data_IF_614931327758
#
_entry.id   IF_614931327758
#
_cell.length_a   1.000
_cell.length_b   1.000
_cell.length_c   1.000
_cell.angle_alpha   90.00
_cell.angle_beta   90.00
_cell.angle_gamma   90.00
#
_symmetry.space_group_name_H-M   'P 1'
#
loop_
_entity.id
_entity.type
_entity.pdbx_description
1 polymer ?
#
# COMPACT_ATOMS: atom_id res chain seq x y z
N UNK A 1 -30.29 -0.18 20.77
CA UNK A 1 -30.79 0.12 19.19
C UNK A 1 -29.29 0.66 18.83
N UNK A 2 -28.26 0.80 19.10
CA UNK A 2 -27.09 1.33 18.30
C UNK A 2 -26.47 0.39 17.67
N UNK A 3 -26.42 -0.98 18.30
CA UNK A 3 -26.17 -2.06 16.96
C UNK A 3 -26.74 -2.62 16.26
N UNK A 4 -28.03 -2.14 16.15
CA UNK A 4 -28.89 -2.94 15.31
C UNK A 4 -29.10 -1.37 13.91
N UNK A 5 -28.60 -0.40 14.56
CA UNK A 5 -28.52 0.51 13.83
C UNK A 5 -26.84 0.32 12.73
N UNK A 6 -25.65 0.27 13.54
CA UNK A 6 -24.56 -0.11 12.98
C UNK A 6 -24.58 -1.02 11.88
N UNK A 7 -25.69 -2.19 11.89
CA UNK A 7 -25.72 -3.09 11.13
C UNK A 7 -26.66 -2.65 9.86
N UNK A 8 -27.59 -1.52 9.99
CA UNK A 8 -27.88 -1.79 8.84
C UNK A 8 -27.48 -1.34 7.23
N UNK A 9 -26.37 -0.80 7.09
CA UNK A 9 -25.45 -0.88 5.96
C UNK A 9 -25.25 -2.27 5.69
N UNK A 10 -24.91 -3.02 6.71
CA UNK A 10 -24.40 -4.56 5.73
C UNK A 10 -25.43 -5.72 5.91
N UNK A 11 -26.77 -5.26 6.06
CA UNK A 11 -27.79 -5.94 6.24
C UNK A 11 -28.19 -5.31 4.82
N UNK A 12 -28.27 -4.26 4.02
CA UNK A 12 -28.50 -4.13 2.79
C UNK A 12 -27.49 -4.11 1.84
N UNK A 13 -26.05 -4.46 2.19
CA UNK A 13 -24.89 -5.21 1.37
C UNK A 13 -25.37 -6.48 1.19
N UNK A 14 -26.41 -7.25 2.15
CA UNK A 14 -26.72 -8.67 2.08
C UNK A 14 -27.42 -9.00 0.90
N UNK A 15 -28.51 -7.47 1.33
CA UNK A 15 -30.25 -7.87 0.52
C UNK A 15 -29.72 -7.51 -0.80
N UNK A 16 -29.28 -6.89 -1.20
CA UNK A 16 -28.58 -6.33 -2.59
C UNK A 16 -27.38 -7.10 -3.13
N UNK A 17 -26.60 -7.78 -2.42
CA UNK A 17 -26.43 -9.08 -3.33
C UNK A 17 -27.11 -9.94 -3.51
N UNK A 18 -28.07 -10.78 -2.81
CA UNK A 18 -28.74 -11.76 -3.18
C UNK A 18 -29.85 -10.52 -4.02
N UNK A 19 -30.39 -9.53 -4.79
CA UNK A 19 -30.58 -9.15 -5.87
C UNK A 19 -29.93 -8.79 -6.98
N UNK A 20 -28.65 -8.83 -6.90
CA UNK A 20 -27.98 -7.93 -8.00
C UNK A 20 -26.58 -8.66 -8.02
N UNK A 21 -25.78 -7.92 -7.86
CA UNK A 21 -24.16 -8.19 -7.75
C UNK A 21 -23.52 -7.68 -6.74
N UNK A 22 -22.00 -8.01 -6.33
CA UNK A 22 -21.12 -7.40 -5.27
C UNK A 22 -21.28 -6.26 -5.46
N UNK A 23 -20.89 -5.60 -7.22
CA UNK A 23 -20.63 -3.95 -6.87
C UNK A 23 -22.17 -3.12 -6.67
N UNK A 24 -23.45 -3.74 -6.81
CA UNK A 24 -24.88 -3.00 -6.39
C UNK A 24 -24.91 -3.03 -5.09
N UNK A 25 -24.53 -4.19 -4.67
CA UNK A 25 -24.35 -4.48 -2.85
C UNK A 25 -23.34 -3.64 -2.40
N UNK A 26 -22.26 -3.30 -2.93
CA UNK A 26 -21.08 -2.29 -2.85
C UNK A 26 -21.90 -0.98 -2.49
N UNK A 27 -22.54 -0.50 -3.52
CA UNK A 27 -22.92 0.88 -3.92
C UNK A 27 -23.98 1.60 -2.91
N UNK A 28 -24.97 0.29 -2.90
CA UNK A 28 -26.30 0.18 -1.78
C UNK A 28 -25.03 0.67 -0.43
N UNK A 29 -24.19 -0.31 0.19
CA UNK A 29 -23.94 0.22 1.67
C UNK A 29 -23.21 1.36 1.82
N UNK A 30 -22.37 1.45 0.56
CA UNK A 30 -21.79 2.96 0.98
C UNK A 30 -22.77 4.02 0.82
N UNK A 31 -23.69 4.10 -0.05
CA UNK A 31 -25.14 5.19 0.40
C UNK A 31 -25.32 5.23 1.37
N UNK A 32 -25.72 4.11 1.54
CA UNK A 32 -26.44 3.53 3.11
C UNK A 32 -25.83 3.94 4.38
N UNK A 33 -24.53 3.99 4.20
CA UNK A 33 -23.05 4.14 5.63
C UNK A 33 -23.27 5.92 5.70
N UNK A 34 -23.19 6.53 4.09
CA UNK A 34 -22.94 7.58 4.00
C UNK A 34 -24.47 8.47 4.29
N UNK A 35 -25.56 7.71 4.38
CA UNK A 35 -26.85 8.60 4.51
C UNK A 35 -26.96 8.29 6.39
N UNK A 36 -26.49 7.42 6.95
CA UNK A 36 -26.35 7.01 8.35
C UNK A 36 -25.62 8.28 9.22
N UNK A 37 -24.91 8.28 8.18
CA UNK A 37 -23.35 9.44 8.75
C UNK A 37 -24.21 10.96 9.52
N UNK A 38 -24.66 10.85 7.64
CA UNK A 38 -25.47 12.20 7.71
C UNK A 38 -26.12 12.57 8.80
N UNK A 39 -27.33 11.49 8.59
CA UNK A 39 -28.16 11.52 9.41
C UNK A 39 -27.57 11.43 11.18
N UNK A 40 -26.94 10.88 11.64
CA UNK A 40 -26.07 10.94 13.03
C UNK A 40 -25.93 12.37 13.37
N UNK A 41 -25.06 13.31 11.98
CA UNK A 41 -23.98 14.50 12.30
C UNK A 41 -25.31 15.39 12.25
N UNK A 42 -26.05 15.19 12.05
CA UNK A 42 -27.61 16.36 11.69
C UNK A 42 -28.00 16.24 12.91
N UNK A 43 -28.54 14.97 13.70
CA UNK A 43 -29.14 14.74 14.94
C UNK A 43 -28.25 15.08 16.36
N UNK A 44 -27.21 14.73 16.15
CA UNK A 44 -26.19 14.78 17.64
C UNK A 44 -24.76 15.60 17.23
N UNK A 45 -24.96 15.88 15.74
CA UNK A 45 -23.47 17.01 15.74
C UNK A 45 -22.21 17.01 16.27
N UNK A 46 -22.19 15.51 16.32
CA UNK A 46 -20.90 14.84 16.48
C UNK A 46 -20.94 13.39 16.11
N UNK A 47 -20.02 13.02 15.29
CA UNK A 47 -19.42 11.52 14.76
C UNK A 47 -18.18 11.02 15.93
N UNK A 48 -18.63 9.92 16.23
CA UNK A 48 -17.93 9.10 16.81
C UNK A 48 -16.67 8.84 15.73
N UNK A 49 -15.27 8.54 16.19
CA UNK A 49 -14.19 7.74 16.03
C UNK A 49 -14.32 6.76 15.29
N UNK A 50 -14.93 6.34 15.60
CA UNK A 50 -15.29 4.62 15.03
C UNK A 50 -16.14 4.64 13.88
N UNK A 51 -17.29 6.10 13.80
CA UNK A 51 -17.69 6.20 12.58
C UNK A 51 -17.07 6.64 11.09
N UNK A 52 -16.13 7.45 11.90
CA UNK A 52 -15.37 7.75 10.78
C UNK A 52 -14.08 7.00 9.93
N UNK A 53 -13.85 6.13 10.60
CA UNK A 53 -13.03 4.95 10.33
C UNK A 53 -13.76 3.96 9.10
N UNK A 54 -15.05 3.78 9.73
CA UNK A 54 -15.45 2.84 9.16
C UNK A 54 -16.27 4.08 7.69
N UNK A 55 -16.91 4.91 7.98
CA UNK A 55 -16.80 5.77 6.32
C UNK A 55 -15.31 5.88 5.32
N UNK A 56 -14.32 6.20 6.13
CA UNK A 56 -13.05 6.15 5.36
C UNK A 56 -13.14 4.51 4.87
N UNK A 57 -13.23 3.33 5.52
CA UNK A 57 -13.20 1.87 5.05
C UNK A 57 -14.05 1.85 3.81
N UNK A 58 -15.38 1.81 4.26
CA UNK A 58 -15.97 1.90 3.10
C UNK A 58 -15.84 2.44 1.96
N UNK A 59 -15.93 4.05 1.76
CA UNK A 59 -15.45 4.22 0.57
C UNK A 59 -14.09 4.22 0.30
N UNK A 60 -12.96 3.80 0.49
CA UNK A 60 -11.92 3.13 0.22
C UNK A 60 -11.99 2.24 -0.55
N UNK A 61 -12.32 0.84 0.09
CA UNK A 61 -12.56 -0.44 0.08
C UNK A 61 -13.85 -0.31 -1.26
N UNK A 62 -14.84 0.61 -1.08
CA UNK A 62 -16.02 0.60 -1.94
C UNK A 62 -15.82 0.72 -3.43
N UNK A 63 -15.55 2.14 -3.40
CA UNK A 63 -14.64 2.60 -4.54
C UNK A 63 -14.01 1.27 -5.39
N UNK A 64 -12.54 1.26 -4.64
CA UNK A 64 -11.83 0.03 -5.01
C UNK A 64 -12.55 -1.08 -6.00
N UNK A 65 -14.13 -1.75 -4.78
CA UNK A 65 -14.71 -2.12 -5.55
C UNK A 65 -15.19 -2.53 -6.67
N UNK A 66 -15.71 -0.96 -6.92
CA UNK A 66 -16.20 -0.59 -7.99
C UNK A 66 -15.49 -0.29 -9.24
N UNK A 67 -14.29 0.18 -9.66
CA UNK A 67 -13.03 0.75 -10.16
C UNK A 67 -12.63 -1.27 -10.28
N UNK A 68 -13.11 -2.35 -9.72
CA UNK A 68 -12.53 -3.15 -10.01
C UNK A 68 -12.73 -3.98 -11.15
N UNK A 69 -14.03 -3.67 -12.07
CA UNK A 69 -14.34 -4.30 -12.98
C UNK A 69 -13.67 -4.04 -14.41
N UNK A 70 -12.43 -3.22 -14.26
CA UNK A 70 -11.44 -3.11 -15.15
C UNK A 70 -10.03 -3.69 -15.36
N UNK A 71 -9.32 -4.30 -16.37
CA UNK A 71 -8.59 -5.18 -16.21
C UNK A 71 -7.23 -4.25 -16.48
N UNK A 72 -7.37 -3.09 -16.46
CA UNK A 72 -6.32 -1.64 -15.78
C UNK A 72 -6.17 -2.14 -14.47
N UNK A 73 -7.41 -1.91 -13.33
CA UNK A 73 -7.26 -2.12 -11.82
C UNK A 73 -5.99 -3.12 -11.23
N UNK A 74 -6.14 -4.07 -11.90
CA UNK A 74 -5.11 -5.63 -11.76
C UNK A 74 -4.00 -5.28 -12.08
N UNK A 75 -3.31 -4.32 -13.08
CA UNK A 75 -2.38 -4.18 -13.43
C UNK A 75 -1.84 -2.61 -12.30
N UNK A 76 -2.81 -1.84 -11.97
CA UNK A 76 -1.99 -0.97 -10.88
C UNK A 76 -2.23 -1.24 -9.59
N UNK A 77 -2.63 -2.73 -9.22
CA UNK A 77 -2.43 -2.80 -7.96
C UNK A 77 -1.04 -3.02 -7.51
N UNK A 78 0.19 -3.28 -8.10
CA UNK A 78 1.30 -3.25 -7.92
C UNK A 78 2.20 -2.09 -7.71
N UNK A 79 1.39 -0.99 -8.72
CA UNK A 79 2.22 0.27 -8.71
C UNK A 79 1.91 0.81 -7.16
N UNK A 80 0.28 0.40 -7.01
CA UNK A 80 -0.05 1.03 -5.31
C UNK A 80 0.60 0.65 -4.19
N UNK A 81 1.15 -0.66 -4.39
CA UNK A 81 1.94 -1.16 -3.65
C UNK A 81 3.41 -0.56 -3.20
N UNK A 82 4.14 -0.71 -4.57
CA UNK A 82 5.41 0.21 -4.87
C UNK A 82 5.21 1.32 -4.18
N UNK A 83 4.52 2.28 -4.33
CA UNK A 83 4.46 3.71 -4.11
C UNK A 83 4.09 3.85 -2.60
N UNK A 84 3.06 3.11 -2.07
CA UNK A 84 3.04 3.05 -0.75
C UNK A 84 4.23 2.06 0.19
N UNK A 85 4.82 1.36 -0.30
CA UNK A 85 6.11 1.28 0.63
C UNK A 85 7.29 1.92 0.36
N UNK A 86 7.75 3.27 -0.94
CA UNK A 86 8.47 4.25 -0.94
C UNK A 86 7.81 5.46 -0.26
N UNK A 87 6.67 5.79 -0.46
CA UNK A 87 6.07 6.66 0.96
C UNK A 87 6.50 6.46 2.30
N UNK A 88 5.91 5.14 2.60
CA UNK A 88 6.13 4.58 3.79
C UNK A 88 7.72 4.66 4.61
N UNK A 89 8.33 4.81 3.52
CA UNK A 89 10.35 4.20 4.30
C UNK A 89 10.46 6.05 3.71
N UNK A 90 9.90 6.58 2.85
CA UNK A 90 10.18 7.99 2.78
C UNK A 90 9.56 8.93 4.21
N UNK A 91 8.38 8.57 4.47
CA UNK A 91 7.73 9.23 5.78
C UNK A 91 8.25 8.80 6.86
N UNK A 92 8.85 7.77 7.77
CA UNK A 92 8.79 7.31 8.22
C UNK A 92 10.64 7.49 8.62
N UNK A 93 11.42 7.48 7.84
CA UNK A 93 12.49 8.45 7.94
C UNK A 93 12.82 9.72 8.08
N UNK A 94 11.91 10.53 7.30
CA UNK A 94 11.80 11.95 7.42
C UNK A 94 11.02 12.72 8.84
N UNK A 95 9.78 11.91 9.09
CA UNK A 95 9.41 12.80 10.15
C UNK A 95 9.19 11.84 11.49
N UNK A 96 9.67 10.76 11.73
CA UNK A 96 9.46 9.87 12.79
C UNK A 96 10.74 9.17 12.92
N UNK A 97 11.68 9.92 12.09
CA UNK A 97 13.46 9.50 12.29
C UNK A 97 13.36 8.13 12.77
N UNK A 98 12.66 7.12 12.19
CA UNK A 98 12.57 5.43 12.34
C UNK A 98 13.37 5.12 10.74
N UNK A 99 14.38 4.07 10.82
CA UNK A 99 14.55 3.50 9.35
C UNK A 99 14.70 2.07 9.39
N UNK A 100 13.28 2.46 8.88
CA UNK A 100 12.81 0.67 8.68
C UNK A 100 13.64 -0.30 8.01
N UNK A 101 14.57 -0.38 7.00
CA UNK A 101 15.54 -1.09 6.60
C UNK A 101 16.44 -1.36 7.78
N UNK A 102 16.91 -0.32 8.71
CA UNK A 102 17.68 -0.73 9.80
C UNK A 102 17.30 -1.67 10.27
N UNK A 103 15.45 -1.44 10.76
CA UNK A 103 15.02 -2.70 11.71
C UNK A 103 14.83 -3.88 11.18
N UNK A 104 14.76 -3.56 10.05
CA UNK A 104 14.36 -5.06 8.99
C UNK A 104 16.06 -6.01 8.76
N UNK A 105 17.14 -5.35 8.49
CA UNK A 105 18.71 -6.09 8.26
C UNK A 105 19.27 -5.62 9.28
N UNK A 106 19.16 -4.77 10.60
CA UNK A 106 20.27 -4.65 11.57
C UNK A 106 20.66 -5.39 12.04
N UNK A 107 19.59 -6.42 12.26
CA UNK A 107 20.26 -7.83 13.23
C UNK A 107 21.23 -8.87 12.00
N UNK A 108 21.37 -8.48 11.16
CA UNK A 108 21.83 -9.06 10.21
C UNK A 108 23.14 -8.94 9.45
N UNK A 109 23.55 -7.35 9.70
CA UNK A 109 24.25 -6.67 9.11
C UNK A 109 25.08 -5.94 10.12
N UNK A 110 26.09 -5.78 10.01
CA UNK A 110 27.32 -5.07 11.17
C UNK A 110 27.29 -4.29 10.63
N UNK A 111 27.16 -2.91 10.71
CA UNK A 111 28.22 -1.75 10.18
C UNK A 111 29.30 -1.42 10.85
N UNK A 112 30.23 -1.12 10.27
CA UNK A 112 31.16 -0.17 11.16
C UNK A 112 31.09 1.09 11.67
N UNK A 113 31.31 1.25 13.15
CA UNK A 113 30.00 2.28 13.90
C UNK A 113 29.96 3.63 13.65
N UNK A 114 31.52 4.51 13.17
CA UNK A 114 31.50 5.23 12.58
C UNK A 114 31.28 5.82 11.27
N UNK A 115 30.03 5.06 10.41
CA UNK A 115 29.57 5.32 9.29
C UNK A 115 28.15 4.58 9.37
N UNK A 116 27.95 4.03 10.66
CA UNK A 116 26.33 3.17 10.17
C UNK A 116 25.00 4.05 10.19
N UNK A 117 25.12 4.94 11.10
CA UNK A 117 24.10 5.93 10.47
C UNK A 117 23.56 6.43 9.24
N UNK A 118 24.41 6.74 8.37
CA UNK A 118 24.63 7.30 7.06
C UNK A 118 24.33 6.48 6.18
N UNK A 119 25.02 4.73 6.06
CA UNK A 119 24.72 3.93 5.44
C UNK A 119 23.13 3.46 5.67
N UNK A 120 22.59 3.39 6.64
CA UNK A 120 21.89 3.11 6.86
C UNK A 120 20.36 4.37 5.98
N UNK A 121 20.98 5.34 6.61
CA UNK A 121 20.03 6.41 5.77
C UNK A 121 20.18 6.44 4.12
N UNK A 122 21.05 6.01 3.81
CA UNK A 122 21.43 5.68 2.15
C UNK A 122 20.40 4.47 1.27
N UNK A 123 20.81 3.43 2.15
CA UNK A 123 19.69 2.17 2.75
C UNK A 123 18.39 2.48 2.16
N UNK A 124 18.15 3.34 3.63
CA UNK A 124 16.25 3.42 3.03
C UNK A 124 16.12 4.51 1.88
N UNK A 125 16.91 5.16 1.44
CA UNK A 125 16.48 5.96 0.36
C UNK A 125 16.62 5.19 -0.99
N UNK A 126 17.31 4.63 -1.25
CA UNK A 126 17.99 3.86 -2.25
C UNK A 126 16.28 2.80 -2.63
N UNK A 127 16.27 2.00 -1.30
CA UNK A 127 14.82 1.57 -1.46
C UNK A 127 13.59 2.09 -1.74
N UNK A 128 13.75 3.26 -1.01
CA UNK A 128 12.62 4.31 -1.42
C UNK A 128 12.35 4.35 -3.09
N UNK A 129 13.66 5.30 -3.19
CA UNK A 129 13.95 5.58 -4.90
C UNK A 129 13.52 3.99 -5.89
N UNK A 130 13.79 2.82 -5.50
CA UNK A 130 13.64 1.89 -6.19
C UNK A 130 12.24 1.37 -6.36
N UNK A 131 11.34 0.92 -5.13
CA UNK A 131 9.74 1.24 -5.05
C UNK A 131 9.46 2.39 -5.91
N UNK A 132 9.65 3.62 -5.84
CA UNK A 132 9.27 4.91 -6.11
C UNK A 132 8.87 4.47 -7.86
N UNK A 133 10.10 4.01 -8.67
CA UNK A 133 10.49 4.10 -9.90
C UNK A 133 9.71 2.62 -10.61
N UNK A 134 9.59 1.41 -9.79
CA UNK A 134 9.09 0.12 -9.87
C UNK A 134 7.81 0.49 -9.96
N UNK A 135 7.18 0.93 -9.60
CA UNK A 135 5.93 2.12 -9.51
C UNK A 135 5.63 2.64 -10.56
N UNK A 136 6.65 3.13 -11.00
CA UNK A 136 6.50 3.94 -12.60
C UNK A 136 6.73 3.06 -13.90
N UNK A 137 7.44 2.26 -13.55
CA UNK A 137 8.06 1.26 -14.49
C UNK A 137 6.66 0.20 -15.02
N UNK A 138 6.20 0.05 -13.76
CA UNK A 138 4.61 -0.89 -13.58
C UNK A 138 3.41 0.28 -14.27
N UNK A 139 3.08 1.02 -13.96
CA UNK A 139 2.45 1.94 -14.47
C UNK A 139 2.81 2.22 -16.01
N UNK A 140 3.76 2.13 -16.54
CA UNK A 140 3.69 2.93 -17.85
C UNK A 140 3.97 2.02 -18.61
N UNK A 141 4.34 0.59 -17.91
CA UNK A 141 4.20 -1.02 -18.93
C UNK A 141 2.87 -1.33 -19.12
N UNK A 142 1.61 -1.32 -18.19
CA UNK A 142 0.79 -1.71 -18.16
C UNK A 142 -0.50 -0.41 -19.22
N UNK A 143 -0.44 0.43 -19.35
CA UNK A 143 -0.47 1.91 -20.12
C UNK A 143 0.05 1.77 -21.76
N UNK A 144 0.96 1.49 -21.86
CA UNK A 144 1.63 1.29 -23.36
C UNK A 144 2.08 0.51 -24.00
N UNK A 145 1.97 -1.08 -23.04
CA UNK A 145 2.13 -1.99 -23.69
C UNK A 145 0.70 -3.45 -23.30
N UNK A 146 1.07 -4.14 -24.00
CA UNK A 146 -0.03 -5.04 -24.46
C UNK A 146 -0.02 -5.91 -22.25
N UNK A 147 -0.87 -6.68 -22.69
CA UNK A 147 -1.11 -7.02 -21.20
C UNK A 147 0.00 -8.48 -21.04
N UNK A 148 -0.15 -9.32 -22.26
CA UNK A 148 1.17 -10.07 -21.98
C UNK A 148 2.22 -9.96 -22.04
N UNK A 149 2.79 -8.31 -22.73
CA UNK A 149 3.65 -7.98 -22.13
C UNK A 149 3.54 -7.66 -20.21
N UNK A 150 2.63 -6.91 -19.65
CA UNK A 150 2.95 -6.44 -18.62
C UNK A 150 3.21 -7.99 -17.87
N UNK A 151 2.38 -9.36 -17.98
CA UNK A 151 2.23 -10.58 -17.05
C UNK A 151 4.04 -10.59 -16.92
N UNK A 152 4.55 -10.75 -18.22
CA UNK A 152 6.19 -11.01 -18.40
C UNK A 152 6.84 -10.21 -17.83
N UNK A 153 6.65 -8.48 -17.39
CA UNK A 153 7.46 -8.01 -16.95
C UNK A 153 7.18 -7.63 -15.22
N UNK A 154 5.71 -8.49 -14.81
CA UNK A 154 5.37 -8.68 -13.50
C UNK A 154 6.33 -9.93 -12.55
N UNK A 155 6.25 -11.03 -13.83
CA UNK A 155 6.95 -12.30 -13.48
C UNK A 155 8.54 -12.62 -13.48
N UNK A 156 9.14 -11.56 -14.81
CA UNK A 156 10.69 -11.89 -14.64
C UNK A 156 11.21 -10.51 -14.46
N UNK A 157 10.88 -9.64 -15.48
CA UNK A 157 11.35 -8.15 -15.78
C UNK A 157 11.27 -7.72 -14.00
N UNK A 158 10.27 -7.94 -12.87
CA UNK A 158 10.39 -6.84 -11.43
C UNK A 158 11.34 -8.20 -10.66
N UNK A 159 11.32 -9.28 -10.98
CA UNK A 159 11.89 -9.88 -10.09
C UNK A 159 13.16 -9.75 -10.55
N UNK A 160 14.39 -9.94 -11.63
CA UNK A 160 15.02 -9.60 -12.63
C UNK A 160 15.72 -8.40 -11.98
N UNK A 161 15.06 -7.06 -11.88
CA UNK A 161 15.64 -5.78 -11.44
C UNK A 161 15.59 -5.74 -9.85
N UNK A 162 14.87 -6.59 -8.95
CA UNK A 162 14.48 -6.67 -7.57
C UNK A 162 16.52 -7.34 -7.52
N UNK A 163 16.23 -8.48 -7.86
CA UNK A 163 17.75 -9.16 -7.71
C UNK A 163 18.98 -8.58 -8.25
N UNK A 164 18.68 -7.61 -9.27
CA UNK A 164 19.61 -7.01 -9.71
C UNK A 164 20.17 -5.53 -8.53
N UNK A 165 19.34 -5.17 -8.16
CA UNK A 165 19.12 -4.06 -6.98
C UNK A 165 19.96 -4.69 -5.24
N UNK A 166 19.38 -5.22 -5.50
CA UNK A 166 19.67 -6.32 -4.23
C UNK A 166 21.53 -6.95 -4.38
N UNK A 167 21.62 -6.95 -5.85
CA UNK A 167 22.92 -7.30 -5.95
C UNK A 167 23.92 -6.20 -5.78
N UNK A 168 23.28 -5.30 -6.21
CA UNK A 168 24.24 -3.86 -6.49
C UNK A 168 24.42 -3.28 -4.60
N UNK A 169 23.24 -3.26 -4.18
CA UNK A 169 23.40 -2.61 -2.88
C UNK A 169 24.25 -4.03 -2.14
N UNK A 170 24.01 -5.25 -2.51
CA UNK A 170 24.84 -5.95 -1.45
C UNK A 170 26.22 -5.52 -1.62
N UNK A 171 26.99 -5.23 -2.83
CA UNK A 171 28.10 -5.50 -3.43
C UNK A 171 28.64 -3.91 -2.51
N UNK A 172 27.44 -3.00 -2.67
CA UNK A 172 27.74 -1.56 -2.44
C UNK A 172 28.19 -1.61 -0.22
N UNK A 173 27.24 -2.33 0.42
CA UNK A 173 27.15 -2.58 1.48
C UNK A 173 28.38 -3.87 2.45
N UNK A 174 28.63 -4.44 1.53
CA UNK A 174 30.21 -5.45 1.52
C UNK A 174 31.11 -4.46 2.16
N UNK A 175 31.46 -3.01 1.27
CA UNK A 175 32.43 -2.29 1.43
C UNK A 175 32.56 -1.70 3.07
N UNK A 176 31.05 -1.54 4.00
CA UNK A 176 30.69 -0.45 5.06
C UNK A 176 30.86 -1.88 5.86
N UNK A 177 30.94 -2.92 6.04
CA UNK A 177 30.57 -4.01 7.08
C UNK A 177 32.09 -4.17 7.50
N UNK A 178 31.56 -4.71 8.81
CA UNK A 178 33.02 -4.74 9.67
C UNK A 178 33.23 -6.38 9.37
N UNK A 179 34.49 -6.11 9.16
CA UNK A 179 35.49 -7.61 8.99
C UNK A 179 35.15 -8.41 9.83
N UNK A 180 34.73 -9.75 10.47
CA UNK A 180 35.09 -10.14 11.64
C UNK A 180 36.53 -10.44 11.97
N UNK A 181 37.32 -9.67 12.91
CA UNK A 181 38.62 -9.97 13.22
C UNK A 181 38.84 -11.54 13.06
N UNK A 182 39.84 -12.26 12.97
CA UNK A 182 40.06 -13.27 13.13
C UNK A 182 40.86 -13.71 14.27
#
# INVERSE_FOLDING_TARGET
MKFLFDLFPIILFFVAFKLGDIYTATIVAMIATIGQILWVYYRHRKIDAMQWISLVMIVVFGSLTIFLHDKTFIQLKPTALYWLFSGALFISAQFFQKNWIQILMGKQVTLKEKNAHYVWHQLNKAWAAFFFVMGGLNLYIAFEFSEETWVNFKLFGSTGLLLLFVIIQGVWLSKHMEHPSE
#
